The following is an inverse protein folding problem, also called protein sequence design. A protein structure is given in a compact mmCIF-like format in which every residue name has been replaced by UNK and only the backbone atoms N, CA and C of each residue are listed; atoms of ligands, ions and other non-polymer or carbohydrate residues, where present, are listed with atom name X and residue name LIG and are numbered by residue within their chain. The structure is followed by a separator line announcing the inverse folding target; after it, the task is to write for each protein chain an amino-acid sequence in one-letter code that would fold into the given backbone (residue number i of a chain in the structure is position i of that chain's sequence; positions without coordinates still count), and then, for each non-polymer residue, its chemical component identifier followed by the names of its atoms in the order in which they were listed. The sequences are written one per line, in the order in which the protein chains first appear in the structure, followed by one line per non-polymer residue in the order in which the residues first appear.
data_IF_204596481204
#
_entry.id   IF_204596481204
#
_cell.length_a   1.000
_cell.length_b   1.000
_cell.length_c   1.000
_cell.angle_alpha   90.00
_cell.angle_beta   90.00
_cell.angle_gamma   90.00
#
_symmetry.space_group_name_H-M   'P 1'
#
loop_
_entity.id
_entity.type
_entity.pdbx_description
1 polymer ?
#
# COMPACT_ATOMS: atom_id res chain seq x y z
N UNK A 1 -46.94 23.95 27.35
CA UNK A 1 -46.71 23.08 26.24
C UNK A 1 -45.55 22.46 26.26
N UNK A 2 -45.17 21.21 26.23
CA UNK A 2 -44.15 20.28 26.52
C UNK A 2 -44.35 19.22 25.32
N UNK A 3 -43.81 19.28 24.05
CA UNK A 3 -44.14 18.19 23.47
C UNK A 3 -42.59 17.29 23.48
N UNK A 4 -42.69 15.92 23.62
CA UNK A 4 -41.65 15.19 23.67
C UNK A 4 -41.52 14.63 22.25
N UNK A 5 -40.57 14.95 21.77
CA UNK A 5 -39.77 14.28 20.52
C UNK A 5 -39.31 12.96 20.46
N UNK A 6 -40.44 11.95 20.01
CA UNK A 6 -40.40 10.46 19.97
C UNK A 6 -39.00 10.16 18.67
N UNK A 7 -38.35 9.43 19.18
CA UNK A 7 -36.85 9.16 18.30
C UNK A 7 -37.70 7.85 17.65
N UNK A 8 -37.76 7.94 16.27
CA UNK A 8 -38.19 6.69 15.34
C UNK A 8 -37.16 5.81 15.09
N UNK A 9 -37.32 4.54 15.52
CA UNK A 9 -36.53 3.12 15.10
C UNK A 9 -36.60 3.02 13.85
N UNK A 10 -35.65 3.45 13.09
CA UNK A 10 -35.50 2.88 11.39
C UNK A 10 -35.29 1.26 11.59
N UNK A 11 -36.19 0.50 11.28
CA UNK A 11 -36.15 -0.31 10.64
C UNK A 11 -35.12 -1.57 9.79
N UNK A 12 -33.85 -1.54 9.71
CA UNK A 12 -32.65 -2.31 9.10
C UNK A 12 -33.34 -3.02 8.32
N UNK A 13 -33.85 -3.59 7.10
CA UNK A 13 -34.13 -4.69 6.52
C UNK A 13 -33.36 -6.03 6.78
N UNK A 14 -33.75 -7.08 7.33
CA UNK A 14 -33.48 -8.35 7.60
C UNK A 14 -32.25 -8.99 6.70
N UNK A 15 -32.21 -8.15 5.01
CA UNK A 15 -31.35 -8.97 4.05
C UNK A 15 -30.41 -8.37 4.12
N UNK A 16 -30.57 -7.42 4.22
CA UNK A 16 -28.99 -6.54 4.87
C UNK A 16 -28.27 -6.65 5.59
N UNK A 17 -28.65 -7.37 7.06
CA UNK A 17 -27.70 -8.10 8.22
C UNK A 17 -27.66 -9.35 7.60
N UNK A 18 -27.86 -9.91 6.62
CA UNK A 18 -27.83 -11.31 6.55
C UNK A 18 -27.10 -11.25 5.52
N UNK A 19 -27.21 -10.70 4.32
CA UNK A 19 -25.90 -10.29 3.48
C UNK A 19 -24.53 -9.84 4.23
N UNK A 20 -24.50 -8.83 5.34
CA UNK A 20 -23.43 -8.25 6.14
C UNK A 20 -22.87 -9.87 6.78
N UNK A 21 -23.13 -10.63 7.39
CA UNK A 21 -23.16 -11.56 8.44
C UNK A 21 -22.44 -12.56 7.28
N UNK A 22 -23.10 -13.34 5.89
CA UNK A 22 -22.49 -13.77 4.96
C UNK A 22 -21.23 -13.21 4.44
N UNK A 23 -20.65 -11.80 4.36
CA UNK A 23 -19.45 -11.32 3.99
C UNK A 23 -18.77 -11.21 5.15
N UNK A 24 -19.03 -11.69 6.54
CA UNK A 24 -18.29 -11.38 7.26
C UNK A 24 -17.81 -13.17 7.62
N UNK A 25 -18.76 -14.07 7.12
CA UNK A 25 -18.61 -15.50 7.40
C UNK A 25 -17.80 -15.88 6.50
N UNK A 26 -17.63 -15.04 4.88
CA UNK A 26 -16.62 -15.86 3.97
C UNK A 26 -15.06 -15.18 4.55
N UNK A 27 -15.34 -13.93 4.78
CA UNK A 27 -13.59 -13.42 5.21
C UNK A 27 -12.96 -14.16 6.06
N UNK A 28 -13.78 -14.42 7.18
CA UNK A 28 -13.40 -15.18 8.51
C UNK A 28 -12.61 -16.75 7.97
N UNK A 29 -13.47 -17.11 7.33
CA UNK A 29 -13.45 -18.42 6.91
C UNK A 29 -12.00 -18.20 5.73
N UNK A 30 -11.97 -17.57 4.89
CA UNK A 30 -10.83 -17.30 4.03
C UNK A 30 -9.68 -17.18 4.56
N UNK A 31 -9.49 -16.08 5.86
CA UNK A 31 -8.23 -15.77 6.16
C UNK A 31 -8.00 -16.93 7.22
N UNK A 32 -9.05 -17.92 7.88
CA UNK A 32 -8.58 -19.13 8.66
C UNK A 32 -8.10 -20.37 7.50
N UNK A 33 -8.21 -20.54 6.30
CA UNK A 33 -8.13 -21.29 5.22
C UNK A 33 -6.79 -20.57 4.66
N UNK A 34 -6.45 -19.80 4.38
CA UNK A 34 -5.13 -18.82 4.28
C UNK A 34 -3.96 -19.20 5.25
N UNK A 35 -4.24 -18.91 6.69
CA UNK A 35 -3.40 -18.95 7.68
C UNK A 35 -3.16 -20.62 7.77
N UNK A 36 -4.63 -21.52 7.38
CA UNK A 36 -4.08 -23.04 7.94
C UNK A 36 -3.50 -23.57 6.58
N UNK A 37 -3.59 -23.22 5.10
CA UNK A 37 -2.88 -23.83 4.52
C UNK A 37 -1.39 -23.46 4.36
N UNK A 38 -1.08 -22.13 4.40
CA UNK A 38 0.23 -21.33 4.07
C UNK A 38 1.37 -21.76 5.01
N UNK A 39 0.56 -21.69 6.66
CA UNK A 39 1.50 -22.13 7.62
C UNK A 39 1.06 -23.04 8.80
N UNK A 40 0.23 -24.04 8.53
CA UNK A 40 -0.52 -24.76 9.79
C UNK A 40 -0.13 -26.54 8.46
N UNK A 41 -0.67 -26.27 7.56
CA UNK A 41 -0.76 -27.72 6.72
C UNK A 41 0.81 -27.65 6.25
N UNK A 42 1.60 -26.86 5.67
CA UNK A 42 3.17 -27.44 4.98
C UNK A 42 3.51 -28.11 6.63
N UNK A 43 3.31 -27.71 7.48
CA UNK A 43 4.12 -28.65 8.84
C UNK A 43 3.73 -30.10 9.41
N UNK A 44 2.42 -30.42 8.14
CA UNK A 44 1.82 -32.19 8.44
C UNK A 44 1.51 -32.79 7.10
N UNK A 45 2.42 -32.63 5.98
CA UNK A 45 2.11 -33.72 5.29
C UNK A 45 3.65 -34.60 5.08
N UNK A 46 3.66 -35.92 5.40
CA UNK A 46 4.33 -36.78 4.69
C UNK A 46 3.60 -36.98 3.25
N UNK A 47 5.03 -37.47 2.56
CA UNK A 47 4.89 -37.17 1.07
C UNK A 47 3.84 -37.67 -0.05
N UNK A 48 3.50 -36.97 -1.28
CA UNK A 48 2.96 -36.84 -2.53
C UNK A 48 2.39 -37.75 -3.10
N UNK A 49 0.72 -38.17 -3.64
CA UNK A 49 0.30 -38.80 -4.97
C UNK A 49 0.14 -37.87 -5.88
N UNK A 50 0.26 -38.46 -7.27
CA UNK A 50 -0.20 -37.39 -8.23
C UNK A 50 -1.45 -37.95 -8.57
N UNK A 51 -2.35 -37.71 -9.37
CA UNK A 51 -4.12 -38.08 -9.84
C UNK A 51 -3.53 -38.82 -11.30
N UNK A 52 -4.22 -39.85 -11.62
CA UNK A 52 -4.32 -40.56 -12.62
C UNK A 52 -4.88 -40.28 -13.55
N UNK A 53 -5.10 -39.77 -14.79
CA UNK A 53 -6.21 -39.46 -16.39
C UNK A 53 -6.99 -41.32 -15.95
N UNK A 54 -8.34 -41.10 -16.46
CA UNK A 54 -8.84 -42.28 -17.44
C UNK A 54 -10.41 -41.92 -18.09
N UNK A 55 -9.96 -41.75 -19.43
CA UNK A 55 -11.18 -42.26 -20.18
C UNK A 55 -12.30 -41.59 -20.75
N UNK A 56 -12.97 -41.50 -21.62
CA UNK A 56 -13.93 -41.11 -22.35
C UNK A 56 -14.42 -42.55 -23.08
N UNK A 57 -15.90 -42.98 -23.61
CA UNK A 57 -16.33 -42.03 -24.61
C UNK A 57 -17.73 -42.32 -24.84
N UNK A 58 -18.35 -41.53 -25.17
CA UNK A 58 -19.97 -41.72 -26.69
C UNK A 58 -21.24 -41.95 -25.85
N UNK A 59 -21.96 -40.91 -26.47
CA UNK A 59 -23.52 -41.64 -27.08
C UNK A 59 -24.55 -41.16 -27.11
N UNK A 60 -24.76 -40.07 -27.53
CA UNK A 60 -26.44 -39.96 -27.79
C UNK A 60 -26.95 -39.08 -27.33
N UNK A 61 -27.40 -37.75 -28.21
CA UNK A 61 -28.88 -36.76 -28.23
C UNK A 61 -30.39 -37.67 -28.47
N UNK A 62 -31.48 -37.21 -28.43
CA UNK A 62 -32.07 -36.26 -29.33
C UNK A 62 -33.28 -35.11 -28.26
N UNK A 63 -33.25 -33.85 -29.02
CA UNK A 63 -33.88 -32.90 -28.87
C UNK A 63 -35.33 -33.08 -27.79
N UNK A 64 -35.34 -31.89 -27.39
CA UNK A 64 -36.33 -31.65 -26.87
C UNK A 64 -36.54 -29.76 -27.33
N UNK A 65 -37.53 -29.60 -27.30
CA UNK A 65 -37.97 -28.21 -27.59
C UNK A 65 -38.51 -27.35 -26.13
N UNK A 66 -38.51 -25.61 -26.31
CA UNK A 66 -38.55 -25.03 -25.23
C UNK A 66 -38.58 -25.04 -24.30
N UNK A 67 -38.32 -23.79 -23.55
CA UNK A 67 -38.43 -22.48 -23.81
C UNK A 67 -37.25 -21.34 -23.46
N UNK A 68 -37.06 -20.02 -23.58
CA UNK A 68 -35.66 -19.17 -23.69
C UNK A 68 -36.73 -18.72 -22.22
N UNK A 69 -36.23 -19.55 -21.14
CA UNK A 69 -36.18 -18.71 -20.03
C UNK A 69 -34.89 -17.52 -20.30
N UNK A 70 -35.53 -16.51 -20.00
CA UNK A 70 -34.37 -15.49 -19.89
C UNK A 70 -33.97 -15.61 -18.26
N UNK A 71 -32.70 -16.48 -17.80
CA UNK A 71 -32.00 -16.43 -16.85
C UNK A 71 -31.70 -14.86 -16.69
N UNK A 72 -32.06 -14.23 -15.36
CA UNK A 72 -31.54 -12.94 -15.60
C UNK A 72 -30.26 -13.74 -14.69
N UNK A 73 -29.10 -13.49 -15.60
CA UNK A 73 -27.58 -14.01 -14.91
C UNK A 73 -27.35 -13.23 -14.20
N UNK A 74 -27.41 -13.69 -12.79
CA UNK A 74 -26.37 -12.95 -11.75
C UNK A 74 -25.46 -12.80 -11.65
N UNK A 75 -24.67 -11.60 -12.09
CA UNK A 75 -23.61 -11.32 -12.43
C UNK A 75 -22.66 -12.11 -11.67
N UNK A 76 -21.51 -12.96 -12.10
CA UNK A 76 -20.56 -14.14 -11.56
C UNK A 76 -19.78 -12.97 -10.47
N UNK A 77 -19.28 -14.08 -9.30
CA UNK A 77 -18.18 -13.35 -8.72
C UNK A 77 -16.89 -12.56 -9.21
N UNK A 78 -16.62 -12.92 -10.23
CA UNK A 78 -15.40 -12.70 -11.34
C UNK A 78 -16.25 -11.69 -11.62
N UNK A 79 -17.16 -11.42 -12.83
CA UNK A 79 -17.69 -10.24 -13.37
C UNK A 79 -17.82 -8.58 -12.25
N UNK A 80 -18.32 -9.35 -11.24
CA UNK A 80 -18.09 -8.44 -9.81
C UNK A 80 -16.92 -7.67 -9.51
N UNK A 81 -16.13 -8.14 -9.57
CA UNK A 81 -14.73 -8.08 -8.99
C UNK A 81 -14.11 -7.26 -10.03
N UNK A 82 -14.11 -7.60 -11.18
CA UNK A 82 -13.64 -7.07 -12.84
C UNK A 82 -14.31 -5.65 -12.63
N UNK A 83 -15.56 -5.62 -12.50
CA UNK A 83 -16.54 -4.40 -12.17
C UNK A 83 -15.34 -3.60 -11.47
N UNK A 84 -15.42 -4.18 -9.85
CA UNK A 84 -14.95 -2.86 -8.59
C UNK A 84 -13.40 -2.52 -9.49
N UNK A 85 -12.59 -3.61 -9.77
CA UNK A 85 -11.17 -3.02 -10.10
C UNK A 85 -11.13 -2.09 -11.13
N UNK A 86 -12.19 -2.19 -12.02
CA UNK A 86 -12.30 -0.83 -13.10
C UNK A 86 -12.64 0.34 -12.67
N UNK A 87 -13.69 0.42 -11.39
CA UNK A 87 -14.22 1.25 -10.84
C UNK A 87 -13.01 1.82 -10.24
N UNK A 88 -12.09 1.18 -8.87
CA UNK A 88 -11.09 1.83 -8.85
C UNK A 88 -9.92 2.41 -9.62
N UNK A 89 -9.49 1.95 -11.05
CA UNK A 89 -8.56 2.19 -11.61
C UNK A 89 -9.03 3.75 -12.28
N UNK A 90 -10.40 3.65 -12.54
CA UNK A 90 -11.29 4.81 -13.14
C UNK A 90 -11.26 6.21 -12.32
N UNK A 91 -11.30 5.40 -11.05
CA UNK A 91 -11.32 6.76 -9.62
C UNK A 91 -9.38 7.05 -9.89
N UNK A 92 -8.91 6.32 -9.58
CA UNK A 92 -7.20 6.32 -9.72
C UNK A 92 -6.83 7.25 -10.59
N UNK A 93 -7.42 7.49 -11.90
CA UNK A 93 -6.89 8.17 -12.94
C UNK A 93 -7.37 9.99 -12.92
N UNK A 94 -8.04 9.70 -12.09
CA UNK A 94 -8.25 11.38 -11.47
C UNK A 94 -7.07 11.94 -10.78
N UNK A 95 -6.48 10.67 -9.84
CA UNK A 95 -5.35 11.29 -8.99
C UNK A 95 -4.88 11.04 -10.16
N UNK A 96 -3.84 10.12 -10.89
CA UNK A 96 -3.02 10.30 -12.43
C UNK A 96 -3.22 11.44 -13.20
N UNK A 97 -4.54 12.61 -13.67
CA UNK A 97 -4.37 13.79 -13.77
C UNK A 97 -4.17 14.74 -13.29
N UNK A 98 -4.53 14.92 -12.09
CA UNK A 98 -3.72 15.71 -10.88
C UNK A 98 -2.33 16.01 -11.10
N UNK A 99 -1.89 14.54 -11.09
CA UNK A 99 -0.33 14.96 -11.01
C UNK A 99 0.45 14.94 -12.61
N UNK A 100 -0.29 15.01 -13.45
CA UNK A 100 -0.09 15.05 -15.04
C UNK A 100 -0.09 16.66 -15.13
N UNK A 101 -1.56 17.19 -14.69
CA UNK A 101 -1.76 18.65 -14.56
C UNK A 101 -0.45 19.15 -13.47
N UNK A 102 0.17 19.13 -12.74
CA UNK A 102 1.09 19.76 -11.63
C UNK A 102 1.97 19.32 -12.67
N UNK A 103 2.71 18.66 -13.13
CA UNK A 103 4.14 18.22 -14.14
C UNK A 103 4.13 19.57 -15.49
N UNK A 104 2.87 19.35 -16.08
CA UNK A 104 3.02 20.41 -17.11
C UNK A 104 3.16 21.82 -16.25
N UNK A 105 2.08 22.34 -15.63
CA UNK A 105 2.93 23.45 -14.61
C UNK A 105 3.75 24.12 -14.16
N UNK A 106 4.08 22.85 -13.78
CA UNK A 106 5.78 22.94 -12.88
C UNK A 106 7.05 22.98 -13.95
N UNK A 107 6.29 22.45 -14.79
CA UNK A 107 7.64 22.54 -16.30
C UNK A 107 7.63 24.39 -16.98
N UNK A 108 5.81 24.38 -16.84
CA UNK A 108 5.75 25.78 -17.59
C UNK A 108 6.27 27.06 -16.81
N UNK A 109 6.86 27.09 -15.75
CA UNK A 109 7.09 27.78 -14.68
C UNK A 109 8.44 28.20 -15.31
N UNK A 110 8.94 29.42 -15.39
CA UNK A 110 10.52 29.44 -15.79
C UNK A 110 11.45 30.15 -14.67
N UNK A 111 10.78 29.70 -13.43
CA UNK A 111 11.34 30.22 -11.76
C UNK A 111 12.61 29.04 -11.46
N UNK A 112 13.80 29.37 -11.82
CA UNK A 112 14.88 28.36 -11.51
C UNK A 112 14.57 28.44 -9.25
N UNK A 113 13.46 29.37 -8.68
CA UNK A 113 13.42 28.98 -7.24
C UNK A 113 12.20 28.00 -7.20
N UNK A 114 11.74 26.93 -8.04
CA UNK A 114 11.09 25.73 -7.98
C UNK A 114 12.33 24.88 -7.58
N UNK A 115 13.11 25.54 -6.57
CA UNK A 115 13.88 24.48 -5.05
C UNK A 115 12.61 23.84 -4.23
N UNK A 116 11.87 22.92 -5.06
CA UNK A 116 10.45 22.66 -4.04
C UNK A 116 10.32 22.75 -2.91
N UNK A 117 10.31 23.75 -2.15
CA UNK A 117 9.43 24.16 -1.25
C UNK A 117 8.19 24.33 -1.50
N UNK A 118 7.13 23.02 -1.93
CA UNK A 118 5.81 23.03 -1.90
C UNK A 118 5.37 23.64 -0.83
N UNK A 119 5.18 24.63 -0.60
CA UNK A 119 4.29 25.66 0.19
C UNK A 119 2.93 25.14 -0.34
N UNK A 120 2.34 24.28 -1.46
CA UNK A 120 1.42 23.25 -1.59
C UNK A 120 0.51 23.06 0.51
N UNK A 121 -0.34 24.33 0.33
CA UNK A 121 -0.86 24.21 1.09
C UNK A 121 -1.65 22.54 0.96
N UNK A 122 -1.57 21.90 2.02
CA UNK A 122 -2.16 20.04 1.83
C UNK A 122 -3.67 20.83 1.33
N UNK A 123 -4.32 21.49 1.80
CA UNK A 123 -5.70 22.18 1.32
C UNK A 123 -5.50 22.82 -0.25
N UNK A 124 -5.07 22.72 -0.95
CA UNK A 124 -4.83 23.25 -2.82
C UNK A 124 -5.56 22.37 -3.08
N UNK A 125 -7.02 23.26 -3.48
CA UNK A 125 -7.53 22.79 -4.32
C UNK A 125 -7.35 22.43 -5.48
N UNK A 126 -6.39 23.30 -5.97
CA UNK A 126 -5.81 22.79 -7.84
C UNK A 126 -5.42 21.52 -7.67
N UNK A 127 -4.44 21.22 -6.91
CA UNK A 127 -3.96 19.62 -7.05
C UNK A 127 -4.46 18.60 -5.78
N UNK A 128 -5.26 18.57 -5.58
CA UNK A 128 -5.89 17.23 -4.24
C UNK A 128 -5.34 16.53 -4.14
N UNK A 129 -4.77 15.82 -4.89
CA UNK A 129 -4.23 14.28 -4.80
C UNK A 129 -2.56 14.64 -5.04
N UNK A 130 -2.27 15.23 -5.51
CA UNK A 130 -0.50 15.77 -5.20
C UNK A 130 -0.12 15.91 -4.13
N UNK A 131 0.94 15.26 -3.62
CA UNK A 131 2.00 15.23 -2.54
C UNK A 131 2.74 16.61 -2.66
N UNK A 132 2.90 17.44 -1.87
CA UNK A 132 3.36 18.24 -1.90
C UNK A 132 4.56 18.83 -0.44
N UNK A 133 4.94 17.65 -0.26
CA UNK A 133 5.95 17.85 0.76
C UNK A 133 7.45 18.22 -0.37
N UNK A 134 8.18 18.47 0.82
CA UNK A 134 9.55 19.32 0.50
C UNK A 134 11.03 17.78 0.07
N UNK A 135 10.45 16.60 -0.66
CA UNK A 135 11.35 15.90 -0.79
C UNK A 135 11.93 15.75 -2.06
N UNK A 136 12.22 16.59 -2.80
CA UNK A 136 12.77 17.58 -4.15
C UNK A 136 13.97 18.27 -3.92
N UNK A 137 14.85 16.93 -3.46
CA UNK A 137 16.63 17.52 -3.70
C UNK A 137 16.87 16.75 -5.23
N UNK A 138 17.68 18.34 -6.17
CA UNK A 138 18.11 18.09 -7.26
C UNK A 138 17.29 17.76 -8.05
N UNK A 139 15.95 17.31 -8.33
CA UNK A 139 15.74 17.26 -10.13
C UNK A 139 15.08 18.97 -10.02
N UNK A 140 15.66 19.54 -11.18
CA UNK A 140 15.40 20.38 -11.96
C UNK A 140 13.55 20.29 -12.04
N UNK A 141 12.81 21.31 -12.78
CA UNK A 141 11.48 21.12 -12.81
C UNK A 141 11.08 20.32 -14.36
N UNK A 142 12.24 20.78 -15.14
CA UNK A 142 12.51 19.79 -16.56
C UNK A 142 12.10 18.06 -16.58
N UNK A 143 13.24 18.21 -15.45
CA UNK A 143 13.53 16.78 -14.90
C UNK A 143 13.05 15.78 -13.89
N UNK A 144 11.81 16.64 -13.40
CA UNK A 144 10.60 15.75 -12.52
C UNK A 144 9.67 14.23 -13.85
N UNK A 145 10.41 13.51 -13.34
CA UNK A 145 9.39 12.07 -13.47
C UNK A 145 9.60 11.07 -12.36
N UNK A 146 8.11 11.00 -12.74
CA UNK A 146 7.29 10.27 -12.00
C UNK A 146 6.63 9.20 -12.62
N UNK A 147 6.48 7.41 -12.00
CA UNK A 147 6.23 6.09 -12.19
C UNK A 147 5.08 5.73 -11.23
N UNK A 148 3.98 4.74 -11.90
CA UNK A 148 3.17 4.35 -10.87
C UNK A 148 2.84 2.83 -11.30
N UNK A 149 2.80 2.18 -10.52
CA UNK A 149 1.79 0.65 -10.49
C UNK A 149 0.50 0.80 -9.69
N UNK A 150 -0.13 -0.58 -10.40
CA UNK A 150 -1.08 -1.17 -9.44
C UNK A 150 -0.66 -2.31 -8.07
N UNK A 151 -1.27 -2.63 -7.15
CA UNK A 151 -0.53 -3.64 -6.58
C UNK A 151 -1.49 -3.69 -5.37
N UNK A 152 -2.38 -4.77 -5.47
CA UNK A 152 -3.06 -5.78 -4.11
C UNK A 152 -2.36 -6.16 -3.26
N UNK A 153 -2.13 -4.79 -2.15
CA UNK A 153 -1.13 -5.15 -0.61
C UNK A 153 -1.89 -5.89 0.48
N UNK A 154 -3.14 -5.24 0.49
CA UNK A 154 -4.01 -5.93 1.83
C UNK A 154 -5.18 -7.05 1.36
N UNK A 155 -4.89 -7.56 0.31
CA UNK A 155 -5.77 -8.95 0.04
C UNK A 155 -7.03 -8.71 -0.21
N UNK A 156 -7.68 -7.65 -0.29
CA UNK A 156 -8.76 -7.63 -0.68
C UNK A 156 -9.38 -8.01 -2.15
N UNK A 157 -8.09 -7.91 -3.48
CA UNK A 157 -8.50 -8.24 -4.51
C UNK A 157 -8.61 -6.86 -5.51
N UNK A 158 -8.94 -5.96 -5.05
CA UNK A 158 -8.56 -4.57 -5.50
C UNK A 158 -7.20 -3.96 -5.11
N UNK A 159 -6.57 -3.81 -6.21
CA UNK A 159 -5.13 -3.04 -6.27
C UNK A 159 -4.90 -1.51 -6.05
N UNK A 160 -4.38 -1.23 -5.16
CA UNK A 160 -4.07 -0.12 -4.53
C UNK A 160 -3.37 0.75 -5.96
N UNK A 161 -3.32 2.01 -6.15
CA UNK A 161 -2.55 2.82 -6.35
C UNK A 161 -1.35 3.55 -6.17
N UNK A 162 -0.02 3.00 -6.50
CA UNK A 162 1.32 3.49 -6.31
C UNK A 162 1.77 4.46 -6.87
N UNK A 163 2.75 5.72 -6.45
CA UNK A 163 3.32 7.18 -7.09
C UNK A 163 4.69 6.83 -6.55
N UNK A 164 5.91 6.59 -7.37
CA UNK A 164 7.51 7.06 -7.29
C UNK A 164 8.13 8.02 -8.21
N UNK A 165 8.68 8.51 -7.29
CA UNK A 165 10.00 9.27 -8.27
C UNK A 165 10.93 8.35 -9.02
N UNK A 166 10.74 8.70 -10.57
CA UNK A 166 11.86 7.80 -11.18
C UNK A 166 13.00 8.43 -10.85
N UNK A 167 13.79 7.41 -10.32
CA UNK A 167 15.23 7.72 -10.39
C UNK A 167 16.22 7.10 -11.31
N UNK A 168 17.02 7.71 -11.98
CA UNK A 168 18.22 7.51 -12.86
C UNK A 168 19.35 6.65 -12.09
N UNK A 169 19.76 7.48 -11.23
CA UNK A 169 20.77 6.49 -10.53
C UNK A 169 20.52 6.14 -9.64
N UNK A 170 21.65 4.56 -9.51
CA UNK A 170 21.20 3.59 -9.00
C UNK A 170 21.63 3.32 -7.11
N UNK A 171 21.90 4.56 -6.72
CA UNK A 171 22.39 4.71 -5.41
C UNK A 171 20.83 5.11 -4.57
N UNK A 172 19.90 5.34 -5.13
CA UNK A 172 19.03 5.35 -3.71
C UNK A 172 17.47 5.06 -5.00
N UNK A 173 17.14 3.71 -3.38
CA UNK A 173 15.71 2.80 -4.30
C UNK A 173 14.24 4.11 -4.54
N UNK A 174 14.12 4.34 -5.31
CA UNK A 174 13.13 5.51 -6.36
C UNK A 174 12.04 4.93 -5.19
N UNK A 175 12.01 6.48 -4.68
CA UNK A 175 10.70 6.22 -3.53
C UNK A 175 9.11 6.54 -4.11
N UNK A 176 8.77 5.71 -3.22
CA UNK A 176 7.00 5.90 -3.68
C UNK A 176 6.72 7.32 -2.91
N UNK A 177 6.25 8.13 -3.08
CA UNK A 177 5.81 9.43 -2.39
C UNK A 177 4.32 9.61 -2.26
N UNK A 178 3.60 8.63 -2.59
CA UNK A 178 2.10 8.17 -2.34
C UNK A 178 1.62 7.58 -3.03
N UNK A 179 1.23 6.41 -1.56
CA UNK A 179 0.25 5.29 -2.28
C UNK A 179 -1.21 5.73 -1.63
N UNK A 180 -2.45 5.22 -2.71
CA UNK A 180 -3.58 5.11 -2.35
C UNK A 180 -4.71 4.21 -2.63
N UNK A 181 -6.01 4.06 -1.54
CA UNK A 181 -6.07 2.75 -1.66
C UNK A 181 -8.05 3.55 -2.01
N UNK A 182 -8.76 2.56 -2.30
CA UNK A 182 -9.67 2.59 -3.01
C UNK A 182 -10.86 1.98 -2.11
N UNK A 183 -11.81 2.30 -1.35
CA UNK A 183 -12.58 1.69 -0.58
C UNK A 183 -14.00 1.88 -0.53
N UNK A 184 -15.40 1.47 -0.30
CA UNK A 184 -16.80 2.26 -0.73
C UNK A 184 -17.19 3.24 -1.77
N UNK A 185 -16.14 3.45 -2.94
CA UNK A 185 -16.49 4.13 -3.92
C UNK A 185 -15.50 5.28 -3.68
N UNK A 186 -14.81 5.68 -2.65
CA UNK A 186 -13.74 7.05 -2.15
C UNK A 186 -12.10 6.83 -2.47
N UNK A 187 -11.58 7.31 -2.99
CA UNK A 187 -9.63 7.02 -2.95
C UNK A 187 -9.80 7.62 -2.06
N UNK A 188 -8.70 7.16 -0.88
CA UNK A 188 -8.26 7.24 0.61
C UNK A 188 -6.59 7.56 0.09
N UNK A 189 -5.65 8.31 0.33
CA UNK A 189 -4.28 8.67 0.78
C UNK A 189 -3.63 7.99 1.78
N UNK A 190 -3.16 6.37 1.90
CA UNK A 190 -2.98 5.92 3.29
C UNK A 190 -1.06 6.07 3.04
N UNK A 191 -0.24 6.41 1.84
CA UNK A 191 1.27 6.58 2.28
C UNK A 191 1.28 7.74 1.73
N UNK A 192 1.97 8.63 2.34
CA UNK A 192 2.60 10.06 2.52
C UNK A 192 4.34 10.33 2.74
N UNK A 193 4.79 10.44 1.43
CA UNK A 193 6.60 10.78 1.59
C UNK A 193 6.54 11.72 2.77
N UNK A 194 8.18 11.99 3.35
CA UNK A 194 8.74 13.49 3.76
C UNK A 194 10.07 13.74 3.63
N UNK A 195 10.41 14.91 4.12
CA UNK A 195 11.61 15.74 3.28
C UNK A 195 12.94 15.32 3.25
N UNK A 196 12.64 13.85 3.94
CA UNK A 196 13.90 12.77 3.60
C UNK A 196 13.97 11.19 3.78
N UNK A 197 12.73 11.15 3.14
CA UNK A 197 11.93 9.53 3.33
C UNK A 197 10.69 9.29 2.45
N UNK A 198 10.77 8.16 2.22
CA UNK A 198 9.97 7.68 1.51
C UNK A 198 9.69 5.73 1.61
N UNK A 199 8.56 5.33 0.90
CA UNK A 199 8.23 4.35 0.78
C UNK A 199 9.06 3.29 -0.58
N UNK A 200 9.18 1.92 -0.24
CA UNK A 200 9.37 0.79 -1.11
C UNK A 200 8.19 -0.14 -0.52
N UNK A 201 7.60 -0.96 -1.68
CA UNK A 201 7.39 -2.74 -1.63
C UNK A 201 7.75 -3.45 -1.13
N UNK A 202 7.60 -4.42 -0.46
CA UNK A 202 8.42 -5.67 -0.32
C UNK A 202 7.96 -6.66 -1.14
N UNK A 203 8.75 -7.76 -1.50
CA UNK A 203 7.85 -8.74 -2.15
C UNK A 203 6.69 -9.75 -1.27
N UNK A 204 6.46 -9.47 -0.71
CA UNK A 204 5.50 -9.64 0.48
C UNK A 204 4.12 -8.98 0.44
N UNK A 205 3.97 -7.90 -0.25
CA UNK A 205 3.23 -6.77 -0.35
C UNK A 205 3.36 -5.51 1.34
N UNK A 206 4.57 -5.71 1.70
CA UNK A 206 4.31 -4.69 2.83
C UNK A 206 5.17 -3.40 2.66
N UNK A 207 5.37 -2.08 3.34
CA UNK A 207 5.88 -1.18 2.83
C UNK A 207 7.28 -0.96 4.17
N UNK A 208 8.27 -0.72 3.32
CA UNK A 208 8.99 0.24 4.57
C UNK A 208 9.51 1.54 4.47
N UNK A 209 8.78 1.82 5.61
CA UNK A 209 9.09 3.88 5.52
C UNK A 209 10.69 4.07 5.83
N UNK A 210 11.11 4.71 5.39
CA UNK A 210 12.29 5.02 5.11
C UNK A 210 12.66 6.55 5.96
N UNK A 211 13.23 6.49 6.98
CA UNK A 211 13.14 8.10 7.06
C UNK A 211 14.88 8.40 7.22
N UNK A 212 15.49 9.69 7.10
CA UNK A 212 16.62 9.70 7.18
C UNK A 212 16.53 11.41 7.96
N UNK A 213 17.01 11.66 8.78
CA UNK A 213 17.72 12.83 9.44
C UNK A 213 19.17 13.35 9.11
N UNK A 214 19.54 12.73 8.42
CA UNK A 214 21.31 12.84 7.95
C UNK A 214 22.00 11.58 8.05
N UNK A 215 23.50 11.76 8.60
CA UNK A 215 24.15 10.25 8.73
C UNK A 215 23.89 9.80 10.21
N UNK A 216 23.17 10.80 11.02
CA UNK A 216 23.42 10.88 12.60
C UNK A 216 21.76 10.68 13.10
N UNK A 217 21.14 10.50 12.26
CA UNK A 217 19.53 9.70 12.43
C UNK A 217 18.94 9.11 11.14
N UNK A 218 18.82 8.07 11.66
CA UNK A 218 17.54 6.90 10.34
C UNK A 218 16.90 5.89 10.55
N UNK A 219 15.92 5.88 10.63
CA UNK A 219 15.22 4.59 10.62
C UNK A 219 14.60 4.01 9.64
N UNK A 220 14.12 2.69 9.80
CA UNK A 220 13.33 1.77 8.50
C UNK A 220 12.33 1.10 9.53
N UNK A 221 11.08 1.60 8.78
CA UNK A 221 9.90 1.24 10.05
C UNK A 221 9.11 -0.26 8.25
N UNK A 222 8.98 -1.25 8.99
CA UNK A 222 8.33 -2.38 8.37
C UNK A 222 6.78 -1.91 8.64
N UNK A 223 5.80 -1.74 7.14
CA UNK A 223 4.28 -1.77 8.02
C UNK A 223 3.65 -2.33 6.91
N UNK A 224 1.90 -2.76 7.38
CA UNK A 224 1.22 -3.40 6.89
C UNK A 224 0.09 -2.64 6.66
N UNK A 225 -0.30 -2.42 5.42
CA UNK A 225 -1.60 -2.09 5.12
C UNK A 225 -2.49 -3.09 5.60
N UNK A 226 -4.09 -2.68 5.75
CA UNK A 226 -5.10 -3.07 6.25
C UNK A 226 -6.33 -2.99 5.48
N UNK A 227 -6.13 -2.12 4.73
CA UNK A 227 -7.74 -1.21 4.21
C UNK A 227 -7.97 -0.18 5.45
N UNK A 228 -7.56 0.03 6.07
CA UNK A 228 -7.71 1.36 6.88
C UNK A 228 -7.07 2.10 7.61
N UNK A 229 -5.90 1.52 8.09
CA UNK A 229 -4.37 1.95 8.66
C UNK A 229 -3.32 1.29 8.42
N UNK A 230 -2.14 2.16 8.24
CA UNK A 230 -0.93 1.44 8.18
C UNK A 230 -0.24 0.48 9.69
N UNK A 231 -0.23 -0.38 9.66
CA UNK A 231 0.02 -0.74 10.92
C UNK A 231 1.82 -0.89 10.87
N UNK A 232 2.48 -0.76 11.91
CA UNK A 232 4.19 -1.20 12.11
C UNK A 232 3.73 -2.24 12.08
N UNK A 233 4.63 -3.19 11.91
CA UNK A 233 4.92 -4.61 12.05
C UNK A 233 6.61 -4.52 12.98
N UNK A 234 7.47 -3.92 12.36
CA UNK A 234 8.59 -3.98 13.06
C UNK A 234 9.48 -2.47 12.75
N UNK A 235 10.71 -2.07 13.30
CA UNK A 235 11.31 -0.97 12.85
C UNK A 235 12.51 -0.61 13.68
N UNK A 236 13.60 -0.29 12.85
CA UNK A 236 15.22 -0.66 13.38
C UNK A 236 15.15 1.51 13.08
N UNK A 237 15.56 2.14 14.20
CA UNK A 237 16.25 3.31 13.91
C UNK A 237 17.10 3.84 14.92
N UNK A 238 17.90 4.78 14.69
CA UNK A 238 18.91 5.36 15.55
C UNK A 238 18.91 7.13 15.74
N UNK A 239 19.16 7.27 16.45
CA UNK A 239 19.34 8.73 16.96
C UNK A 239 21.09 8.82 17.58
N UNK A 240 21.53 10.35 18.15
CA UNK A 240 22.61 10.20 18.91
C UNK A 240 21.97 10.01 20.11
N UNK A 241 22.55 9.98 21.17
CA UNK A 241 22.24 9.71 22.50
C UNK A 241 21.93 11.20 23.66
N UNK A 242 22.87 12.37 23.13
CA UNK A 242 22.40 13.73 23.25
C UNK A 242 22.54 14.38 22.17
N UNK A 243 21.67 15.46 22.42
CA UNK A 243 21.86 17.01 21.45
C UNK A 243 23.18 17.25 21.03
N UNK A 244 24.36 17.08 22.23
CA UNK A 244 25.94 17.68 22.66
C UNK A 244 26.76 16.50 21.51
N UNK A 245 26.02 15.29 21.04
CA UNK A 245 26.87 14.91 20.84
C UNK A 245 26.34 14.68 18.92
N UNK A 246 25.50 15.11 18.35
CA UNK A 246 25.22 15.45 17.30
C UNK A 246 26.46 15.71 16.29
N UNK A 247 26.44 14.90 15.00
CA UNK A 247 27.26 14.89 14.18
C UNK A 247 28.67 14.42 14.56
N UNK A 248 28.70 13.93 15.64
CA UNK A 248 29.87 13.32 16.08
C UNK A 248 29.81 11.65 15.87
N UNK A 249 30.61 11.14 14.85
CA UNK A 249 30.79 9.10 15.04
C UNK A 249 31.06 8.93 16.24
N UNK A 250 32.03 9.15 17.00
CA UNK A 250 32.42 8.25 17.48
C UNK A 250 31.36 8.28 19.06
N UNK A 251 30.50 9.56 19.41
CA UNK A 251 29.36 9.58 20.20
C UNK A 251 28.78 8.29 20.50
N UNK A 252 28.20 8.10 21.53
CA UNK A 252 27.34 7.25 21.95
C UNK A 252 25.94 7.36 20.89
N UNK A 253 25.62 6.25 20.55
CA UNK A 253 23.85 6.44 19.97
C UNK A 253 23.32 5.65 20.66
N UNK A 254 21.55 6.16 20.20
CA UNK A 254 20.27 5.41 20.85
C UNK A 254 19.87 4.83 19.58
N UNK A 255 20.12 3.28 19.59
CA UNK A 255 19.45 2.39 19.06
C UNK A 255 18.33 1.91 19.65
N UNK A 256 17.06 2.20 18.70
CA UNK A 256 15.44 1.50 19.38
C UNK A 256 15.26 1.04 18.15
N UNK A 257 14.52 -0.46 18.17
CA UNK A 257 13.86 -1.31 17.59
C UNK A 257 12.63 -1.35 18.27
N UNK A 258 11.81 -1.96 17.21
CA UNK A 258 10.28 -2.34 17.42
C UNK A 258 10.23 -3.89 17.00
N UNK A 259 9.37 -4.62 17.81
CA UNK A 259 9.42 -6.04 16.99
C UNK A 259 8.07 -6.79 18.06
N UNK A 260 6.97 -7.07 17.42
CA UNK A 260 6.11 -7.50 17.63
C UNK A 260 5.18 -6.14 19.15
N UNK A 261 5.01 -5.35 18.57
CA UNK A 261 4.78 -4.42 19.74
C UNK A 261 5.62 -4.25 20.66
N UNK A 262 6.60 -4.82 20.76
CA UNK A 262 8.03 -4.50 21.90
C UNK A 262 9.12 -3.31 21.49
N UNK A 263 9.19 -2.42 22.30
CA UNK A 263 10.06 -1.46 21.75
C UNK A 263 11.47 -2.14 22.99
N UNK A 264 12.52 -2.23 22.14
CA UNK A 264 13.62 -1.77 23.06
C UNK A 264 14.59 -0.79 22.87
N UNK A 265 15.72 -0.10 23.35
CA UNK A 265 16.19 0.96 23.52
C UNK A 265 17.73 0.24 24.55
N UNK A 266 18.40 0.68 23.11
CA UNK A 266 19.99 0.15 23.50
C UNK A 266 21.13 1.31 23.33
N UNK A 267 21.93 1.51 24.01
CA UNK A 267 23.33 2.67 23.68
C UNK A 267 24.27 1.99 22.80
N UNK A 268 24.36 2.35 21.66
CA UNK A 268 25.65 1.48 21.14
C UNK A 268 26.18 2.07 20.32
N UNK A 269 27.44 2.02 19.53
CA UNK A 269 28.31 3.10 18.97
C UNK A 269 27.88 3.17 17.36
N UNK A 270 28.02 4.34 17.04
CA UNK A 270 27.69 4.24 15.80
C UNK A 270 27.39 3.09 14.62
N UNK A 271 28.71 2.66 14.30
CA UNK A 271 28.77 1.24 13.47
C UNK A 271 27.56 0.12 13.58
N UNK A 272 27.76 -0.04 14.98
CA UNK A 272 27.03 -1.01 15.60
C UNK A 272 24.94 -0.59 15.00
N UNK A 273 24.94 0.85 14.92
CA UNK A 273 23.46 1.16 15.07
C UNK A 273 23.39 0.99 13.47
N UNK A 274 24.67 1.80 12.80
CA UNK A 274 24.25 1.71 11.11
C UNK A 274 24.40 0.15 10.58
N UNK A 275 24.86 -1.00 11.13
CA UNK A 275 24.95 -1.90 10.80
C UNK A 275 23.26 -3.07 10.88
N UNK A 276 22.89 -2.54 12.18
CA UNK A 276 21.39 -2.79 12.64
C UNK A 276 20.66 -2.44 11.96
N UNK A 277 20.65 -1.31 11.26
CA UNK A 277 19.64 -0.68 10.26
C UNK A 277 19.73 -1.21 8.69
N UNK A 278 20.93 -1.19 8.46
CA UNK A 278 21.25 -1.97 7.38
C UNK A 278 20.74 -3.73 7.14
N UNK A 279 20.86 -4.48 8.46
CA UNK A 279 20.46 -6.12 8.37
C UNK A 279 19.31 -5.91 8.49
N UNK A 280 18.50 -4.75 8.94
CA UNK A 280 17.01 -4.57 8.66
C UNK A 280 16.21 -4.75 7.20
N UNK A 281 16.97 -3.50 6.26
CA UNK A 281 17.44 -3.29 5.26
C UNK A 281 17.14 -4.53 4.30
N UNK A 282 17.86 -4.78 4.89
CA UNK A 282 18.52 -6.67 3.74
C UNK A 282 17.80 -7.63 3.77
N UNK A 283 16.98 -7.87 5.32
CA UNK A 283 15.95 -8.75 5.50
C UNK A 283 14.35 -8.08 4.88
N UNK A 284 14.87 -7.16 4.54
CA UNK A 284 12.98 -6.79 3.54
C UNK A 284 13.49 -5.66 2.39
N UNK A 285 13.69 -6.74 1.45
CA UNK A 285 13.95 -5.80 0.42
C UNK A 285 13.28 -5.26 -0.44
N UNK A 286 13.03 -4.37 -1.35
CA UNK A 286 12.43 -4.02 -1.98
C UNK A 286 11.89 -4.98 -3.53
N UNK A 287 10.81 -4.69 -3.93
CA UNK A 287 10.37 -5.66 -4.87
C UNK A 287 11.08 -5.36 -6.20
N UNK A 288 11.31 -6.88 -6.96
CA UNK A 288 11.96 -6.19 -8.41
C UNK A 288 11.06 -6.60 -9.05
N UNK A 289 10.06 -7.52 -8.64
CA UNK A 289 8.97 -8.12 -9.18
C UNK A 289 7.82 -6.78 -9.99
N UNK A 290 7.84 -5.80 -9.07
CA UNK A 290 6.74 -4.71 -9.82
C UNK A 290 7.42 -4.23 -10.55
N UNK A 291 6.29 -4.21 -12.20
CA UNK A 291 6.28 -3.26 -13.07
C UNK A 291 5.85 -2.15 -12.88
N UNK A 292 6.42 -0.79 -13.24
CA UNK A 292 6.46 0.41 -13.35
C UNK A 292 6.22 0.91 -14.91
N UNK A 293 5.25 2.25 -14.48
CA UNK A 293 4.42 3.03 -16.09
C UNK A 293 5.13 4.16 -15.22
N UNK A 294 5.57 4.80 -16.63
CA UNK A 294 5.96 6.23 -17.02
C UNK A 294 4.71 7.18 -16.28
N UNK A 295 4.84 8.38 -15.68
CA UNK A 295 3.23 9.15 -15.15
C UNK A 295 3.25 10.31 -16.80
#
# INVERSE_FOLDING_TARGET
MEQTKQRSRRRVPLVVIVALALTLAAGTAFAAHYIYTNYIAPQNQPAQEQPAQDTQPEGSTPEQEQTPSREEQTPSEEDTLAAAQAEAAQAYEEVLDSYRSYIEDAQASSDDEAMLMLAGDIDSVEYPYVYVGDFFIGISTDSIALDYTYQDIDGDSIDELFIRQSIDDSSYDAPIICAFDFNEGHVSRFAESIVRGGYYITEDGQLINHGSGGFDTNTSTLCSWNGDELITVASVGYTYASDADRGNPNSPYELTTVENGHKTEDVVTYDEATEALQVFNEEHPAADSISWKKL
#
